data_IF_389535362892
#
_entry.id   IF_389535362892
#
_cell.length_a   1.000
_cell.length_b   1.000
_cell.length_c   1.000
_cell.angle_alpha   90.00
_cell.angle_beta   90.00
_cell.angle_gamma   90.00
#
_symmetry.space_group_name_H-M   'P 1'
#
loop_
_entity.id
_entity.type
_entity.pdbx_description
1 polymer ?
#
# COMPACT_ATOMS: atom_id res chain seq x y z
N UNK A 1 27.01 36.11 7.24
CA UNK A 1 26.42 36.17 6.20
C UNK A 1 25.12 34.79 5.69
N UNK A 2 23.91 35.45 5.90
CA UNK A 2 22.58 35.10 6.58
C UNK A 2 22.06 33.42 6.33
N UNK A 3 21.80 32.98 7.06
CA UNK A 3 20.88 31.62 7.81
C UNK A 3 19.76 32.34 6.45
N UNK A 4 18.88 32.90 6.25
CA UNK A 4 17.89 32.69 5.13
C UNK A 4 18.09 31.81 3.98
N UNK A 5 19.67 31.86 3.54
CA UNK A 5 20.04 31.90 1.88
C UNK A 5 20.16 30.11 2.24
N UNK A 6 19.80 29.40 2.83
CA UNK A 6 20.25 28.21 3.06
C UNK A 6 18.66 27.40 3.16
N UNK A 7 17.82 28.13 3.79
CA UNK A 7 16.36 27.83 3.95
C UNK A 7 15.75 27.98 3.05
N UNK A 8 15.90 29.14 1.94
CA UNK A 8 15.28 29.70 1.04
C UNK A 8 15.86 28.73 -0.23
N UNK A 9 16.83 28.00 -0.08
CA UNK A 9 17.53 26.87 -1.22
C UNK A 9 16.67 25.33 -0.65
N UNK A 10 16.25 25.18 0.20
CA UNK A 10 15.36 24.19 1.06
C UNK A 10 14.07 23.90 0.80
N UNK A 11 13.53 25.61 0.55
CA UNK A 11 12.27 25.44 0.40
C UNK A 11 12.21 25.34 -0.99
N UNK A 12 13.00 26.16 -2.12
CA UNK A 12 13.21 25.55 -3.41
C UNK A 12 13.06 23.98 -3.29
N UNK A 13 14.03 23.76 -2.96
CA UNK A 13 14.21 22.30 -3.43
C UNK A 13 12.85 21.66 -3.16
N UNK A 14 12.32 21.77 -2.33
CA UNK A 14 11.31 21.28 -2.15
C UNK A 14 10.10 21.40 -2.80
N UNK A 15 9.80 22.83 -3.11
CA UNK A 15 9.16 23.17 -4.31
C UNK A 15 8.90 22.77 -5.68
N UNK A 16 10.42 22.56 -5.79
CA UNK A 16 11.03 21.95 -6.74
C UNK A 16 10.40 20.10 -7.08
N UNK A 17 10.70 19.51 -5.87
CA UNK A 17 10.54 18.19 -5.55
C UNK A 17 8.84 18.00 -5.74
N UNK A 18 8.16 19.22 -5.68
CA UNK A 18 6.71 19.12 -5.58
C UNK A 18 6.25 19.27 -7.59
N UNK A 19 7.37 20.29 -7.86
CA UNK A 19 7.11 20.69 -9.27
C UNK A 19 7.55 19.85 -10.17
N UNK A 20 8.23 18.45 -9.76
CA UNK A 20 8.47 17.41 -10.85
C UNK A 20 7.43 16.31 -10.96
N UNK A 21 6.38 16.28 -9.77
CA UNK A 21 5.05 15.14 -9.84
C UNK A 21 4.39 16.04 -11.20
N UNK A 22 4.62 17.89 -11.57
CA UNK A 22 2.97 18.10 -12.02
C UNK A 22 3.93 18.31 -13.51
N UNK A 23 4.90 18.35 -14.12
CA UNK A 23 5.02 18.46 -15.69
C UNK A 23 6.19 18.08 -15.86
N UNK A 24 6.31 16.33 -16.01
CA UNK A 24 7.10 15.53 -16.09
C UNK A 24 6.07 14.91 -17.22
N UNK A 25 6.74 14.34 -18.50
CA UNK A 25 5.50 12.95 -19.15
C UNK A 25 5.01 12.40 -18.64
N UNK A 26 3.84 12.35 -18.79
CA UNK A 26 2.52 11.64 -17.39
C UNK A 26 3.30 10.05 -16.60
N UNK A 27 3.78 9.34 -17.26
CA UNK A 27 3.54 8.01 -16.80
C UNK A 27 4.88 7.49 -15.97
N UNK A 28 6.13 8.28 -16.17
CA UNK A 28 7.14 7.52 -15.71
C UNK A 28 7.35 8.36 -14.74
N UNK A 29 6.80 9.74 -14.15
CA UNK A 29 7.39 10.42 -12.72
C UNK A 29 6.43 9.92 -12.00
N UNK A 30 5.29 9.80 -12.12
CA UNK A 30 3.81 9.06 -11.35
C UNK A 30 3.87 7.96 -10.60
N UNK A 31 4.48 6.90 -11.67
CA UNK A 31 5.15 5.50 -11.23
C UNK A 31 6.02 5.46 -9.98
N UNK A 32 7.16 6.76 -10.59
CA UNK A 32 8.30 6.69 -9.43
C UNK A 32 7.80 6.72 -8.27
N UNK A 33 7.30 7.80 -7.76
CA UNK A 33 6.18 8.02 -6.75
C UNK A 33 5.55 7.18 -5.90
N UNK A 34 4.93 6.30 -6.27
CA UNK A 34 4.67 4.84 -5.74
C UNK A 34 5.44 4.34 -5.01
N UNK A 35 6.35 4.01 -6.25
CA UNK A 35 7.92 2.74 -6.10
C UNK A 35 8.23 3.23 -4.71
N UNK A 36 8.91 4.29 -4.42
CA UNK A 36 9.30 4.91 -3.27
C UNK A 36 8.89 4.58 -2.33
N UNK A 37 7.39 4.52 -1.80
CA UNK A 37 6.40 4.16 -0.70
C UNK A 37 6.71 2.66 -0.47
N UNK A 38 6.79 1.39 -1.74
CA UNK A 38 6.82 0.42 -1.56
C UNK A 38 8.01 0.26 -1.49
N UNK A 39 9.42 0.36 -1.52
CA UNK A 39 10.70 0.33 -1.18
C UNK A 39 10.71 0.48 0.12
N UNK A 40 9.87 2.10 0.54
CA UNK A 40 10.37 1.75 2.20
C UNK A 40 9.71 0.79 3.12
N UNK A 41 8.02 0.02 2.92
CA UNK A 41 7.76 -0.69 3.16
C UNK A 41 8.75 -1.97 3.34
N UNK A 42 8.96 -2.04 2.38
CA UNK A 42 10.08 -3.64 2.05
C UNK A 42 11.58 -3.30 2.86
N UNK A 43 11.82 -1.97 3.19
CA UNK A 43 12.96 -2.02 3.70
C UNK A 43 12.69 -2.01 5.49
N UNK A 44 11.36 -2.38 6.33
CA UNK A 44 11.02 -2.47 7.12
C UNK A 44 11.74 -4.20 7.58
N UNK A 45 11.92 -4.99 6.88
CA UNK A 45 12.37 -6.64 6.91
C UNK A 45 10.79 -7.17 6.93
N UNK A 46 9.66 -6.61 7.12
CA UNK A 46 8.65 -7.45 7.58
C UNK A 46 7.22 -7.35 6.63
N UNK A 47 8.19 -6.74 5.56
CA UNK A 47 6.94 -6.88 4.00
C UNK A 47 7.68 -7.90 2.86
N UNK A 48 7.23 -9.06 2.56
CA UNK A 48 8.06 -9.75 1.55
C UNK A 48 7.24 -9.08 -0.10
N UNK A 49 6.35 -8.55 -0.16
CA UNK A 49 6.07 -8.03 -1.76
C UNK A 49 4.98 -6.95 -1.11
N UNK A 50 4.52 -6.04 -1.87
CA UNK A 50 3.80 -4.87 -2.11
C UNK A 50 3.64 -4.31 -3.30
N UNK A 51 2.34 -3.97 -3.42
CA UNK A 51 1.33 -3.50 -4.36
C UNK A 51 0.37 -2.29 -4.05
N UNK A 52 0.52 -0.93 -5.17
CA UNK A 52 -0.63 -0.18 -5.11
C UNK A 52 -1.13 -0.17 -5.86
N UNK A 53 -2.64 0.34 -5.76
CA UNK A 53 -3.85 0.16 -6.80
C UNK A 53 -4.14 1.85 -6.81
N UNK A 54 -5.18 2.21 -7.88
CA UNK A 54 -5.83 3.09 -7.43
C UNK A 54 -7.29 2.19 -6.84
N UNK A 55 -8.23 3.18 -6.79
CA UNK A 55 -9.61 1.99 -6.53
C UNK A 55 -10.59 1.93 -7.62
N UNK A 56 -9.86 2.14 -9.00
CA UNK A 56 -10.45 1.78 -10.11
C UNK A 56 -9.97 0.43 -10.82
N UNK A 57 -9.08 0.01 -9.83
CA UNK A 57 -7.90 -1.00 -10.40
C UNK A 57 -7.03 -0.59 -11.67
N UNK A 58 -6.47 0.49 -11.79
CA UNK A 58 -4.93 0.33 -12.36
C UNK A 58 -4.04 0.00 -11.15
N UNK A 59 -3.06 -0.87 -11.84
CA UNK A 59 -1.89 -0.98 -10.67
C UNK A 59 -0.94 0.45 -10.51
N UNK A 60 -0.89 1.14 -9.96
CA UNK A 60 0.36 2.53 -9.57
C UNK A 60 1.70 1.62 -9.58
N UNK A 61 2.38 0.77 -8.55
CA UNK A 61 3.21 0.23 -8.42
C UNK A 61 3.42 -0.83 -7.88
N UNK A 62 4.13 -1.96 -7.85
CA UNK A 62 4.44 -3.52 -7.35
C UNK A 62 6.04 -3.04 -7.15
N UNK A 63 5.68 -4.11 -6.18
CA UNK A 63 7.28 -4.75 -5.54
C UNK A 63 8.44 -5.74 -6.57
N UNK A 64 7.31 -6.21 -7.09
CA UNK A 64 7.75 -7.26 -8.21
C UNK A 64 6.56 -7.36 -9.86
N UNK A 65 7.21 -7.77 -10.72
CA UNK A 65 6.25 -7.75 -11.95
C UNK A 65 5.21 -8.83 -11.83
N UNK A 66 5.75 -9.72 -11.05
CA UNK A 66 4.61 -11.01 -10.80
C UNK A 66 4.22 -10.98 -9.42
N UNK A 67 4.37 -10.32 -8.85
CA UNK A 67 3.26 -9.54 -7.88
C UNK A 67 2.13 -8.71 -8.35
N UNK A 68 0.58 -9.23 -8.31
CA UNK A 68 -0.29 -8.30 -8.94
C UNK A 68 -1.87 -9.17 -8.48
N UNK A 69 -2.56 -7.99 -8.19
CA UNK A 69 -3.91 -9.05 -8.08
C UNK A 69 -4.38 -8.64 -9.83
N UNK A 70 -5.61 -9.62 -9.88
CA UNK A 70 -6.24 -9.54 -11.27
C UNK A 70 -7.39 -8.84 -10.47
N UNK A 71 -8.13 -8.11 -11.67
CA UNK A 71 -9.18 -7.66 -11.58
C UNK A 71 -10.23 -7.94 -10.38
N UNK A 72 -10.64 -9.37 -11.08
CA UNK A 72 -11.40 -9.89 -10.02
C UNK A 72 -10.96 -9.96 -8.44
N UNK A 73 -9.68 -10.21 -8.29
CA UNK A 73 -9.43 -9.73 -7.03
C UNK A 73 -9.53 -9.02 -6.25
N UNK A 74 -9.76 -7.95 -6.54
CA UNK A 74 -9.18 -6.63 -6.10
C UNK A 74 -10.50 -6.52 -6.20
N UNK A 75 -11.54 -6.40 -6.88
CA UNK A 75 -12.98 -6.06 -6.72
C UNK A 75 -13.60 -6.82 -5.73
N UNK A 76 -13.19 -8.17 -5.05
CA UNK A 76 -13.31 -8.92 -4.22
C UNK A 76 -12.91 -8.21 -2.97
N UNK A 77 -11.71 -7.67 -2.96
CA UNK A 77 -10.85 -7.07 -2.10
C UNK A 77 -12.02 -5.75 -1.80
N UNK A 78 -12.02 -5.08 -2.49
CA UNK A 78 -12.72 -3.47 -2.29
C UNK A 78 -13.93 -4.20 -2.16
N UNK A 79 -15.29 -5.09 -2.07
CA UNK A 79 -16.33 -5.44 -1.29
C UNK A 79 -16.13 -6.17 -0.07
N UNK A 80 -14.92 -6.71 0.31
CA UNK A 80 -14.31 -7.26 1.81
C UNK A 80 -13.93 -5.40 2.39
N UNK A 81 -13.20 -4.62 1.79
CA UNK A 81 -12.94 -3.59 2.84
C UNK A 81 -13.96 -2.93 3.11
N UNK A 82 -15.35 -3.01 2.21
CA UNK A 82 -16.36 -2.21 2.48
C UNK A 82 -17.60 -2.64 3.76
N UNK A 83 -17.25 -4.38 3.20
CA UNK A 83 -18.28 -4.84 4.17
C UNK A 83 -16.98 -6.26 5.39
N UNK A 84 -17.07 -6.08 6.19
CA UNK A 84 -16.01 -6.63 7.07
C UNK A 84 -17.42 -8.42 7.22
N UNK A 85 -18.01 -8.29 7.33
CA UNK A 85 -18.95 -9.66 7.27
C UNK A 85 -18.90 -10.93 6.21
N UNK A 86 -18.78 -9.87 5.19
CA UNK A 86 -18.23 -10.49 3.54
C UNK A 86 -16.86 -11.03 3.63
N UNK A 87 -16.23 -9.60 4.18
CA UNK A 87 -14.37 -10.71 4.26
C UNK A 87 -14.44 -11.45 5.30
N UNK A 88 -15.03 -11.44 6.33
CA UNK A 88 -14.57 -12.77 6.88
C UNK A 88 -15.64 -14.26 6.77
N UNK A 89 -16.60 -14.22 6.06
CA UNK A 89 -17.40 -15.12 5.43
C UNK A 89 -16.85 -15.58 4.33
N UNK A 90 -16.18 -15.04 3.25
CA UNK A 90 -15.49 -15.63 2.13
C UNK A 90 -13.77 -15.70 2.05
N UNK A 91 -13.60 -14.59 2.95
CA UNK A 91 -11.53 -14.58 3.16
C UNK A 91 -11.46 -13.18 1.73
N UNK A 92 -10.06 -13.47 1.76
CA UNK A 92 -9.56 -12.53 0.73
C UNK A 92 -8.44 -13.21 -0.22
N UNK A 93 -8.25 -12.68 -1.35
CA UNK A 93 -7.45 -13.12 -2.20
C UNK A 93 -6.40 -12.11 -2.79
N UNK A 94 -4.98 -12.47 -2.49
CA UNK A 94 -4.04 -11.82 -2.98
C UNK A 94 -3.00 -12.53 -4.02
N UNK A 95 -3.07 -12.07 -5.44
CA UNK A 95 -1.93 -12.74 -5.75
C UNK A 95 -2.00 -14.07 -6.48
N UNK A 96 -3.28 -14.64 -6.23
CA UNK A 96 -3.89 -16.55 -6.36
C UNK A 96 -3.58 -17.03 -5.31
N UNK A 97 -3.47 -16.75 -4.20
CA UNK A 97 -3.54 -17.28 -2.92
C UNK A 97 -4.73 -16.39 -2.00
N UNK A 98 -5.47 -17.77 -1.36
CA UNK A 98 -6.49 -17.05 -0.70
C UNK A 98 -5.98 -17.29 0.74
N UNK A 99 -6.06 -16.34 1.71
CA UNK A 99 -6.54 -15.68 2.84
C UNK A 99 -7.52 -15.79 3.91
N UNK A 100 -7.57 -16.51 4.84
CA UNK A 100 -8.73 -15.95 5.99
C UNK A 100 -8.61 -14.85 6.15
N UNK A 101 -9.45 -14.29 6.70
CA UNK A 101 -9.60 -12.81 7.42
C UNK A 101 -9.50 -12.88 8.83
N UNK A 102 -8.02 -12.37 9.73
CA UNK A 102 -8.33 -12.75 10.86
C UNK A 102 -8.32 -11.32 11.36
N UNK A 103 -8.27 -10.19 10.77
CA UNK A 103 -8.88 -8.93 10.90
C UNK A 103 -9.34 -7.86 10.11
N UNK A 104 -10.54 -7.26 10.24
CA UNK A 104 -11.19 -6.61 9.83
C UNK A 104 -11.60 -5.27 10.43
N UNK A 105 -11.09 -4.19 10.53
CA UNK A 105 -10.79 -3.18 11.57
C UNK A 105 -12.64 -2.36 11.66
N UNK A 106 -12.63 -2.37 10.38
CA UNK A 106 -14.57 -1.64 9.62
C UNK A 106 -13.88 -0.41 9.52
N UNK A 107 -12.74 0.21 9.08
CA UNK A 107 -12.02 1.17 8.44
C UNK A 107 -10.82 1.23 7.32
N UNK A 108 -11.50 0.29 6.26
CA UNK A 108 -10.71 0.38 4.98
C UNK A 108 -9.39 -0.33 5.47
N UNK A 109 -9.43 -1.52 7.15
CA UNK A 109 -7.98 -2.23 7.06
C UNK A 109 -8.70 -3.83 7.21
N UNK A 110 -7.84 -4.65 6.26
CA UNK A 110 -8.01 -6.34 6.55
C UNK A 110 -6.69 -6.54 6.47
N UNK A 111 -6.22 -7.89 8.02
CA UNK A 111 -5.28 -8.35 7.99
C UNK A 111 -6.19 -9.99 7.37
N UNK A 112 -5.33 -10.45 6.72
CA UNK A 112 -5.48 -12.24 6.61
C UNK A 112 -4.13 -12.80 6.55
N UNK A 113 -4.89 -14.02 7.18
CA UNK A 113 -3.26 -15.26 7.26
C UNK A 113 -3.57 -16.73 6.47
N UNK A 114 -2.61 -17.40 6.40
CA UNK A 114 -2.66 -18.57 5.30
C UNK A 114 -1.49 -19.60 5.96
N UNK A 115 -2.08 -20.96 6.61
CA UNK A 115 -1.38 -21.77 6.77
C UNK A 115 -0.51 -21.80 8.43
N UNK A 116 0.20 -23.02 8.75
CA UNK A 116 1.03 -22.63 10.01
C UNK A 116 2.24 -23.51 9.35
N UNK A 117 3.46 -22.86 9.68
CA UNK A 117 3.61 -21.67 10.19
C UNK A 117 3.01 -20.15 9.18
N UNK A 118 2.37 -19.64 9.98
CA UNK A 118 1.52 -18.15 8.78
C UNK A 118 2.10 -17.43 8.02
N UNK A 119 1.93 -17.41 6.67
CA UNK A 119 1.84 -16.32 5.70
C UNK A 119 0.93 -15.49 5.63
N UNK A 120 0.79 -14.47 5.31
CA UNK A 120 -0.39 -13.65 5.55
C UNK A 120 0.15 -11.80 4.52
N UNK A 121 -1.41 -11.19 4.56
CA UNK A 121 -1.24 -10.19 3.98
C UNK A 121 -1.92 -9.35 4.85
N UNK A 122 -2.06 -8.12 4.54
CA UNK A 122 -1.93 -6.30 5.32
C UNK A 122 -2.70 -5.78 3.78
N UNK A 123 -4.02 -5.03 3.89
CA UNK A 123 -4.62 -4.33 3.11
C UNK A 123 -5.06 -3.08 3.60
N UNK A 124 -4.70 -2.07 3.23
CA UNK A 124 -5.24 -0.26 3.66
C UNK A 124 -5.60 0.10 2.68
N UNK A 125 -7.04 0.62 2.35
CA UNK A 125 -7.70 1.63 1.52
C UNK A 125 -7.87 2.67 1.94
N UNK A 126 -7.55 3.68 1.09
CA UNK A 126 -7.77 5.29 1.14
C UNK A 126 -8.85 5.67 0.61
N UNK A 127 -9.05 6.81 0.23
CA UNK A 127 -10.49 7.37 -0.22
C UNK A 127 -9.70 6.99 -2.10
N UNK A 128 -8.87 7.43 -2.80
CA UNK A 128 -8.58 6.84 -4.09
C UNK A 128 -7.56 5.81 -4.05
N UNK A 129 -6.98 4.84 -2.92
CA UNK A 129 -5.91 4.22 -3.26
C UNK A 129 -6.16 2.64 -2.18
N UNK A 130 -5.80 1.65 -2.67
CA UNK A 130 -5.52 0.40 -2.44
C UNK A 130 -4.04 -0.01 -1.81
N UNK A 131 -3.71 -0.14 -1.05
CA UNK A 131 -2.14 -0.69 -0.51
C UNK A 131 -2.33 -2.29 -0.23
N UNK A 132 -1.39 -3.14 -0.93
CA UNK A 132 -1.73 -4.47 -0.47
C UNK A 132 -0.25 -4.89 -0.15
N UNK A 133 -0.16 -5.76 0.89
CA UNK A 133 1.49 -6.41 1.26
C UNK A 133 1.25 -7.69 1.85
N UNK A 134 2.43 -8.43 1.54
CA UNK A 134 2.45 -9.71 2.26
C UNK A 134 3.50 -9.85 2.92
N UNK A 135 3.38 -10.65 4.05
CA UNK A 135 4.67 -11.49 4.66
C UNK A 135 5.08 -12.93 4.77
N UNK A 136 6.34 -13.53 5.01
CA UNK A 136 6.69 -14.71 5.02
C UNK A 136 6.19 -15.62 6.41
N UNK A 137 6.46 -16.23 6.60
CA UNK A 137 6.74 -17.55 7.76
C UNK A 137 7.73 -16.45 8.54
N UNK A 138 8.48 -15.95 8.15
CA UNK A 138 9.63 -15.48 9.42
C UNK A 138 9.60 -14.08 9.91
N UNK A 139 8.46 -13.77 9.40
CA UNK A 139 8.02 -12.17 9.72
C UNK A 139 7.26 -12.34 10.97
N UNK A 140 6.88 -11.00 11.48
CA UNK A 140 5.56 -10.64 12.46
C UNK A 140 4.75 -10.09 11.77
N UNK A 141 3.47 -10.61 11.94
CA UNK A 141 2.29 -10.47 10.98
C UNK A 141 1.57 -8.53 11.11
N UNK A 142 1.82 -8.49 12.92
CA UNK A 142 1.59 -7.44 13.68
C UNK A 142 2.12 -6.07 13.00
N UNK A 143 3.55 -6.33 13.08
CA UNK A 143 4.41 -5.51 12.19
C UNK A 143 4.13 -5.04 11.15
N UNK A 144 3.62 -5.79 10.03
CA UNK A 144 3.41 -5.58 8.35
C UNK A 144 2.47 -5.33 8.43
N UNK A 145 1.11 -5.39 8.99
CA UNK A 145 0.21 -5.19 9.26
C UNK A 145 0.31 -3.41 9.83
N UNK A 146 0.81 -3.04 10.81
CA UNK A 146 1.26 -1.83 11.37
C UNK A 146 1.47 -0.93 10.26
N UNK A 147 2.50 -1.15 9.24
CA UNK A 147 3.74 -0.69 8.66
C UNK A 147 2.59 -0.19 7.56
N UNK A 148 1.92 -1.23 7.12
CA UNK A 148 0.64 -1.47 5.52
C UNK A 148 -0.51 -0.08 6.26
N UNK A 149 -1.01 0.14 7.59
CA UNK A 149 -1.89 1.11 8.33
C UNK A 149 -1.22 2.16 8.33
N UNK A 150 0.17 2.59 8.79
CA UNK A 150 0.79 3.70 9.04
C UNK A 150 0.94 4.44 7.52
N UNK A 151 1.59 3.66 6.78
CA UNK A 151 1.17 4.38 5.26
C UNK A 151 -0.18 4.69 4.58
N UNK A 152 -1.39 3.82 5.13
CA UNK A 152 -2.76 4.49 4.82
C UNK A 152 -3.05 5.42 5.61
N UNK A 153 -2.67 5.57 6.74
CA UNK A 153 -3.06 6.76 7.81
C UNK A 153 -2.67 8.27 6.87
N UNK A 154 -1.04 8.21 6.58
CA UNK A 154 -0.27 8.85 6.25
C UNK A 154 -1.03 9.74 4.62
N UNK A 155 -0.86 8.27 4.17
CA UNK A 155 -2.14 9.26 2.67
C UNK A 155 -3.40 9.22 3.09
N UNK A 156 -4.34 8.91 3.77
CA UNK A 156 -5.68 9.49 4.11
C UNK A 156 -5.34 11.32 5.00
N UNK A 157 -4.48 11.48 5.52
CA UNK A 157 -3.95 12.61 5.83
C UNK A 157 -3.35 13.55 4.56
N UNK A 158 -3.56 13.18 3.46
CA UNK A 158 -2.73 13.75 2.54
C UNK A 158 -4.18 14.50 1.51
N UNK A 159 -5.29 13.79 2.10
CA UNK A 159 -6.54 13.78 1.59
C UNK A 159 -6.53 12.96 0.15
N UNK A 160 -5.67 12.26 -0.11
CA UNK A 160 -5.48 10.77 -1.02
C UNK A 160 -6.41 9.42 -0.37
#
# INVERSE_FOLDING_TARGET
MTMWRRDEQLRNRVQEKKHWCMLGNTDDTYIKCWSAYIDDMLSSNHVSDAAVYDTQGTLLATSRETFGLLQQELEHLLRGLRDSKYAYDNGICVNGRRYRVHLADGRCGIMGKQGMPATGCSVGKTATLVIVATHSETMQPEVCNEVVMCLRDFLVCKDL
#
